data_IF_878639735028
#
_entry.id   IF_878639735028
#
_cell.length_a   1.000
_cell.length_b   1.000
_cell.length_c   1.000
_cell.angle_alpha   90.00
_cell.angle_beta   90.00
_cell.angle_gamma   90.00
#
_symmetry.space_group_name_H-M   'P 1'
#
loop_
_entity.id
_entity.type
_entity.pdbx_description
1 polymer ?
#
# COMPACT_ATOMS: atom_id res chain seq x y z
N UNK A 1 -13.12 1.28 10.27
CA UNK A 1 -13.35 2.22 9.50
C UNK A 1 -12.78 3.34 10.53
N UNK A 2 -11.44 4.18 11.05
CA UNK A 2 -10.53 5.21 10.46
C UNK A 2 -9.43 4.96 11.37
N UNK A 3 -8.58 5.16 10.30
CA UNK A 3 -7.17 5.91 10.28
C UNK A 3 -6.79 6.88 9.27
N UNK A 4 -7.32 6.81 7.96
CA UNK A 4 -7.25 7.48 7.09
C UNK A 4 -8.10 8.47 6.77
N UNK A 5 -9.38 8.81 7.51
CA UNK A 5 -10.34 9.96 6.93
C UNK A 5 -9.29 11.21 6.58
N UNK A 6 -8.42 11.72 7.33
CA UNK A 6 -7.80 12.85 7.19
C UNK A 6 -6.27 13.27 6.70
N UNK A 7 -5.05 11.86 7.53
CA UNK A 7 -3.75 12.34 7.27
C UNK A 7 -3.41 12.44 5.53
N UNK A 8 -3.97 11.04 5.09
CA UNK A 8 -3.33 10.76 3.89
C UNK A 8 -4.12 11.29 2.36
N UNK A 9 -5.06 12.18 2.67
CA UNK A 9 -5.83 13.09 1.67
C UNK A 9 -5.14 14.32 1.30
N UNK A 10 -4.08 14.53 2.20
CA UNK A 10 -2.97 16.00 2.11
C UNK A 10 -2.12 15.57 1.15
N UNK A 11 -1.66 14.34 1.58
CA UNK A 11 -0.64 13.56 0.28
C UNK A 11 -0.81 13.52 -1.15
N UNK A 12 -2.42 13.91 -1.32
CA UNK A 12 -2.67 13.94 -2.76
C UNK A 12 -2.97 15.14 -3.46
N UNK A 13 -2.19 16.20 -2.55
CA UNK A 13 -2.17 17.12 -3.43
C UNK A 13 -1.41 17.19 -4.69
N UNK A 14 -1.51 18.07 -5.79
CA UNK A 14 -1.43 17.79 -7.39
C UNK A 14 0.27 17.36 -7.13
N UNK A 15 1.37 18.77 -6.08
CA UNK A 15 2.65 18.54 -5.97
C UNK A 15 3.12 17.16 -5.50
N UNK A 16 2.12 16.93 -3.82
CA UNK A 16 2.30 15.55 -3.51
C UNK A 16 1.86 14.29 -3.87
N UNK A 17 1.77 14.30 -4.89
CA UNK A 17 1.59 12.81 -6.06
C UNK A 17 3.00 13.18 -7.01
N UNK A 18 3.28 13.96 -7.53
CA UNK A 18 4.31 13.79 -8.76
C UNK A 18 5.50 13.60 -7.73
N UNK A 19 6.04 14.31 -6.72
CA UNK A 19 6.67 13.72 -5.73
C UNK A 19 6.83 12.01 -4.85
N UNK A 20 5.89 11.69 -4.88
CA UNK A 20 5.56 10.13 -4.84
C UNK A 20 5.75 9.28 -5.72
N UNK A 21 5.48 9.89 -7.10
CA UNK A 21 5.70 9.38 -8.30
C UNK A 21 7.13 9.28 -8.68
N UNK A 22 7.79 10.17 -8.38
CA UNK A 22 9.28 10.53 -8.68
C UNK A 22 10.28 9.47 -7.61
N UNK A 23 9.54 8.81 -6.55
CA UNK A 23 10.16 8.29 -5.27
C UNK A 23 9.52 6.92 -5.15
N UNK A 24 8.88 6.81 -5.90
CA UNK A 24 7.71 5.78 -6.11
C UNK A 24 8.46 4.42 -5.81
N UNK A 25 9.43 3.90 -5.85
CA UNK A 25 10.07 2.52 -6.02
C UNK A 25 10.47 2.37 -4.47
N UNK A 26 11.24 3.76 -3.65
CA UNK A 26 12.04 3.91 -2.42
C UNK A 26 10.43 3.62 -1.44
N UNK A 27 9.52 4.50 -1.71
CA UNK A 27 8.19 4.30 -0.98
C UNK A 27 7.96 3.14 -0.95
N UNK A 28 7.75 2.71 -2.25
CA UNK A 28 7.42 0.83 -2.08
C UNK A 28 7.89 0.03 -1.19
N UNK A 29 9.51 -0.10 -1.16
CA UNK A 29 10.00 -0.29 -0.42
C UNK A 29 10.38 -0.22 0.97
N UNK A 30 9.93 1.20 2.01
CA UNK A 30 10.03 1.38 3.07
C UNK A 30 8.38 0.72 3.57
N UNK A 31 7.18 1.13 2.55
CA UNK A 31 5.74 0.39 2.73
C UNK A 31 5.58 -1.31 2.88
N UNK A 32 6.90 -1.80 2.29
CA UNK A 32 6.69 -3.67 2.29
C UNK A 32 7.58 -3.72 3.69
N UNK A 33 8.04 -3.18 4.17
CA UNK A 33 8.66 -3.24 5.49
C UNK A 33 7.94 -2.80 6.36
N UNK A 34 7.56 -1.91 6.15
CA UNK A 34 6.34 -1.32 7.32
C UNK A 34 5.03 -2.67 7.26
N UNK A 35 4.77 -3.23 6.20
CA UNK A 35 3.56 -4.12 6.21
C UNK A 35 4.19 -5.38 7.24
N UNK A 36 5.57 -5.56 7.32
CA UNK A 36 5.88 -6.29 8.72
C UNK A 36 6.20 -6.20 9.52
N UNK A 37 5.86 -4.86 10.21
CA UNK A 37 6.25 -4.28 11.39
C UNK A 37 5.58 -5.02 12.58
N UNK A 38 6.53 -5.24 13.75
CA UNK A 38 5.85 -6.36 14.65
C UNK A 38 5.35 -5.80 15.51
N UNK A 39 5.52 -3.93 16.10
CA UNK A 39 5.01 -3.49 17.37
C UNK A 39 3.28 -3.25 17.12
N UNK A 40 3.48 -2.68 16.28
CA UNK A 40 2.07 -2.01 16.15
C UNK A 40 0.95 -2.24 14.82
N UNK A 41 -0.25 -3.16 14.69
CA UNK A 41 -1.19 -3.14 13.90
C UNK A 41 -1.47 -1.99 12.82
N UNK A 42 -1.44 -1.05 13.30
CA UNK A 42 -1.96 -0.24 12.56
C UNK A 42 -0.89 0.41 11.42
N UNK A 43 0.25 0.28 11.70
CA UNK A 43 1.27 0.62 11.18
C UNK A 43 1.51 -0.18 9.82
N UNK A 44 0.87 -1.71 10.00
CA UNK A 44 0.81 -2.42 9.22
C UNK A 44 -0.27 -2.25 8.49
N UNK A 45 -1.35 -2.40 9.13
CA UNK A 45 -2.57 -2.06 8.10
C UNK A 45 -2.66 -0.32 7.04
N UNK A 46 -2.13 0.29 7.59
CA UNK A 46 -2.00 1.53 6.81
C UNK A 46 -1.19 1.68 5.63
N UNK A 47 0.35 1.02 6.04
CA UNK A 47 0.92 0.46 4.95
C UNK A 47 0.64 -0.03 4.03
N UNK A 48 -0.89 -1.03 3.94
CA UNK A 48 -1.26 -1.84 3.21
C UNK A 48 -2.44 -1.03 2.81
N UNK A 49 -3.40 0.19 2.90
CA UNK A 49 -3.82 1.08 2.24
C UNK A 49 -3.61 1.76 1.75
N UNK A 50 -2.09 2.14 2.33
CA UNK A 50 -1.23 3.29 1.28
C UNK A 50 -0.31 2.12 0.13
N UNK A 51 -0.64 0.89 -0.09
CA UNK A 51 -0.86 0.05 -1.15
C UNK A 51 -2.30 0.17 -2.05
N UNK A 52 -3.33 0.27 -1.86
CA UNK A 52 -4.23 0.40 -2.39
C UNK A 52 -4.77 1.48 -2.49
N UNK A 53 -3.81 2.83 -1.93
CA UNK A 53 -4.35 4.46 -2.45
C UNK A 53 -3.09 4.44 -4.03
N UNK A 54 -2.29 3.72 -3.74
CA UNK A 54 -0.82 4.01 -5.12
C UNK A 54 -1.84 3.07 -6.25
N UNK A 55 -2.56 2.28 -6.38
CA UNK A 55 -2.59 1.51 -7.79
C UNK A 55 -3.48 2.44 -9.02
N UNK A 56 -4.04 3.34 -7.79
CA UNK A 56 -4.04 4.36 -8.77
C UNK A 56 -3.66 5.26 -9.85
N UNK A 57 -2.15 5.32 -9.70
CA UNK A 57 -0.88 6.29 -10.27
C UNK A 57 -1.01 5.58 -11.65
N UNK A 58 -0.78 6.11 -12.43
CA UNK A 58 -0.01 5.70 -14.11
C UNK A 58 0.10 4.42 -14.44
N UNK A 59 -0.33 3.55 -14.95
CA UNK A 59 0.65 2.28 -15.21
C UNK A 59 2.13 2.01 -14.95
N UNK A 60 2.33 2.99 -15.77
CA UNK A 60 3.91 3.44 -16.89
C UNK A 60 4.58 3.47 -15.39
N UNK A 61 4.26 3.92 -14.59
CA UNK A 61 4.68 3.92 -13.10
C UNK A 61 4.56 2.60 -12.01
N UNK A 62 3.76 2.58 -11.95
CA UNK A 62 3.32 1.11 -10.74
C UNK A 62 3.56 -0.09 -10.98
N UNK A 63 3.50 -0.05 -12.73
CA UNK A 63 3.44 -1.56 -12.90
C UNK A 63 4.84 -2.80 -12.70
N UNK A 64 5.92 -1.74 -12.38
CA UNK A 64 7.17 -2.74 -12.10
C UNK A 64 7.23 -3.31 -10.54
N UNK A 65 6.50 -2.49 -9.60
CA UNK A 65 6.20 -2.26 -8.30
C UNK A 65 5.72 -3.36 -8.03
N UNK A 66 4.80 -3.96 -8.95
CA UNK A 66 3.43 -4.85 -8.79
C UNK A 66 4.18 -6.01 -7.95
N UNK A 67 5.37 -7.01 -8.47
CA UNK A 67 5.83 -8.16 -8.00
C UNK A 67 6.24 -8.07 -6.07
N UNK A 68 6.42 -6.80 -5.77
CA UNK A 68 7.23 -6.62 -4.56
C UNK A 68 6.05 -6.14 -3.42
N UNK A 69 4.79 -5.25 -4.17
CA UNK A 69 3.57 -5.27 -3.90
C UNK A 69 2.74 -6.47 -3.25
N UNK A 70 2.79 -7.65 -4.31
CA UNK A 70 2.05 -8.53 -3.98
C UNK A 70 2.49 -9.39 -2.99
N UNK A 71 3.94 -9.51 -3.17
CA UNK A 71 4.40 -10.03 -1.96
C UNK A 71 4.68 -9.74 -0.99
N UNK A 72 4.52 -8.67 -0.64
CA UNK A 72 3.91 -8.31 1.06
C UNK A 72 3.09 -8.46 1.42
N UNK A 73 1.63 -7.79 0.41
CA UNK A 73 -0.24 -8.45 0.54
C UNK A 73 0.21 -9.82 1.50
N UNK A 74 0.75 -10.86 0.38
CA UNK A 74 0.53 -12.06 0.44
C UNK A 74 0.93 -12.53 1.74
N UNK A 75 2.29 -12.09 2.31
CA UNK A 75 3.08 -12.09 3.82
C UNK A 75 2.22 -11.99 4.82
N UNK A 76 1.24 -10.72 4.68
CA UNK A 76 0.13 -10.06 5.31
C UNK A 76 -1.19 -10.83 5.33
N UNK A 77 -1.47 -12.06 4.50
CA UNK A 77 -2.76 -12.66 4.55
C UNK A 77 -2.36 -13.73 5.67
N UNK A 78 -1.70 -14.08 6.54
CA UNK A 78 -1.32 -14.52 7.88
C UNK A 78 -1.08 -13.66 9.38
N UNK A 79 -1.02 -12.23 8.92
CA UNK A 79 -1.35 -11.59 10.33
C UNK A 79 -2.29 -12.26 10.88
N UNK A 80 -1.74 -11.53 12.51
CA UNK A 80 -2.54 -12.31 13.49
C UNK A 80 -3.64 -11.72 13.33
N UNK A 81 -4.03 -10.03 13.38
CA UNK A 81 -4.66 -9.61 13.50
C UNK A 81 -5.87 -9.20 12.23
N UNK A 82 -7.27 -9.97 12.34
CA UNK A 82 -8.28 -9.63 11.27
C UNK A 82 -8.37 -8.41 10.48
N UNK A 83 -8.05 -7.46 10.94
CA UNK A 83 -8.30 -6.39 10.08
C UNK A 83 -7.03 -5.87 8.85
N UNK A 84 -5.98 -6.14 9.52
CA UNK A 84 -4.61 -6.79 8.60
C UNK A 84 -5.04 -7.70 7.71
N UNK A 85 -5.46 -8.83 7.95
CA UNK A 85 -5.88 -9.30 6.97
C UNK A 85 -6.47 -9.17 5.94
N UNK A 86 -7.67 -7.97 6.34
CA UNK A 86 -9.09 -8.13 5.51
C UNK A 86 -8.27 -6.70 4.14
N UNK A 87 -6.64 -5.77 5.02
CA UNK A 87 -6.47 -4.95 4.05
C UNK A 87 -5.63 -5.62 3.21
N UNK A 88 -4.88 -6.71 3.65
CA UNK A 88 -4.19 -7.70 2.86
C UNK A 88 -4.84 -7.81 1.46
N UNK A 89 -6.08 -8.89 1.86
CA UNK A 89 -6.63 -9.11 1.16
C UNK A 89 -7.37 -8.15 -0.21
N UNK A 90 -8.13 -7.00 0.22
CA UNK A 90 -8.57 -5.96 -0.42
C UNK A 90 -6.87 -5.40 -1.40
N UNK A 91 -6.14 -5.26 -0.69
CA UNK A 91 -4.28 -4.78 -1.72
C UNK A 91 -4.19 -5.92 -3.04
N UNK A 92 -4.57 -7.37 -2.62
CA UNK A 92 -4.05 -7.83 -3.45
C UNK A 92 -5.11 -8.01 -3.99
N UNK A 93 -6.36 -7.66 -4.23
CA UNK A 93 -7.00 -7.67 -5.11
C UNK A 93 -7.19 -6.61 -6.16
N UNK A 94 -7.21 -5.56 -5.76
CA UNK A 94 -6.77 -4.10 -6.19
C UNK A 94 -5.31 -4.29 -7.19
N UNK A 95 -4.49 -4.66 -6.63
CA UNK A 95 -3.08 -4.82 -7.86
C UNK A 95 -3.22 -6.18 -8.94
N UNK A 96 -4.08 -6.91 -8.33
CA UNK A 96 -4.44 -8.15 -9.67
C UNK A 96 -5.38 -7.83 -10.84
N UNK A 97 -6.53 -6.50 -10.06
CA UNK A 97 -7.11 -6.05 -11.22
C UNK A 97 -7.22 -5.01 -11.81
N UNK A 98 -6.37 -3.97 -10.69
CA UNK A 98 -6.16 -2.80 -11.96
C UNK A 98 -4.43 -2.62 -12.78
N UNK A 99 -4.03 -4.23 -12.98
CA UNK A 99 -3.46 -4.86 -14.42
C UNK A 99 -3.65 -5.96 -15.10
N UNK A 100 -4.74 -6.38 -15.09
CA UNK A 100 -5.22 -7.47 -15.86
C UNK A 100 -5.41 -6.51 -16.84
#
# INVERSE_FOLDING_TARGET
MVFFSSGAKSCLSYAGKECIVENIRIIISVLAQLVSYPHMMVVRETALQCFVAMSSFPHSKVYRMRPQVLQAAIKALDDKKRAVRQEAVRCRQTWQSSFA
#
